data_IF_972161739024
#
_entry.id   IF_972161739024
#
_cell.length_a   1.000
_cell.length_b   1.000
_cell.length_c   1.000
_cell.angle_alpha   90.00
_cell.angle_beta   90.00
_cell.angle_gamma   90.00
#
_symmetry.space_group_name_H-M   'P 1'
#
loop_
_entity.id
_entity.type
_entity.pdbx_description
1 polymer ?
#
# COMPACT_ATOMS: atom_id res chain seq x y z
N UNK A 1 2.22 12.25 1.22
CA UNK A 1 3.68 12.55 0.73
C UNK A 1 4.36 13.44 0.94
N UNK A 2 5.41 13.50 0.95
CA UNK A 2 6.26 14.57 0.98
C UNK A 2 6.66 15.43 0.28
N UNK A 3 5.81 16.78 0.57
CA UNK A 3 5.77 18.18 0.11
C UNK A 3 7.35 18.60 -0.16
N UNK A 4 7.58 18.68 1.11
CA UNK A 4 9.25 19.73 1.49
C UNK A 4 9.70 19.43 2.47
N UNK A 5 10.74 19.80 2.82
CA UNK A 5 11.73 19.56 3.97
C UNK A 5 11.86 20.96 4.52
N UNK A 6 11.47 21.12 5.72
CA UNK A 6 11.63 22.77 6.60
C UNK A 6 12.40 22.36 7.79
N UNK A 7 13.66 23.31 7.67
CA UNK A 7 13.83 23.84 9.06
C UNK A 7 13.12 24.70 9.93
N UNK A 8 13.19 24.10 10.96
CA UNK A 8 12.73 25.35 12.39
C UNK A 8 13.77 25.28 13.31
N UNK A 9 13.46 26.55 14.14
CA UNK A 9 14.21 26.56 15.06
C UNK A 9 13.55 26.91 16.09
N UNK A 10 13.89 26.01 17.76
CA UNK A 10 13.35 25.53 18.24
C UNK A 10 14.56 25.98 19.80
N UNK A 11 13.94 27.34 20.21
CA UNK A 11 15.14 27.51 21.49
C UNK A 11 16.59 27.96 20.70
N UNK A 12 17.45 27.19 20.93
CA UNK A 12 18.89 27.05 20.41
C UNK A 12 19.24 26.07 19.39
N UNK A 13 18.29 25.32 19.51
CA UNK A 13 18.21 24.12 18.30
C UNK A 13 17.58 24.52 17.16
N UNK A 14 17.98 23.98 16.14
CA UNK A 14 17.37 23.96 14.47
C UNK A 14 17.22 22.01 14.36
N UNK A 15 15.64 21.89 14.13
CA UNK A 15 15.32 20.85 13.50
C UNK A 15 14.81 20.97 12.31
N UNK A 16 15.06 19.83 11.96
CA UNK A 16 14.45 19.58 10.03
C UNK A 16 13.37 18.74 10.52
N UNK A 17 12.39 18.81 9.75
CA UNK A 17 11.25 18.25 9.63
C UNK A 17 10.66 18.30 8.01
N UNK A 18 10.01 16.91 7.82
CA UNK A 18 9.53 16.85 6.95
C UNK A 18 7.86 17.22 6.28
N UNK A 19 7.35 17.97 5.93
CA UNK A 19 6.37 18.47 5.27
C UNK A 19 5.35 17.58 4.52
N UNK A 20 4.54 16.70 5.34
CA UNK A 20 3.55 15.75 4.28
C UNK A 20 2.25 16.57 4.07
N UNK A 21 1.86 16.89 2.88
CA UNK A 21 0.45 16.76 2.20
C UNK A 21 -0.34 15.54 2.43
N UNK A 22 -1.22 15.11 2.89
CA UNK A 22 -2.61 14.43 2.92
C UNK A 22 -3.24 13.88 1.56
N UNK A 23 -3.17 13.67 0.82
CA UNK A 23 -4.01 13.07 -0.12
C UNK A 23 -5.62 13.19 0.22
N UNK A 24 -6.49 14.14 -0.74
CA UNK A 24 -7.73 13.96 0.01
C UNK A 24 -8.45 15.16 0.78
N UNK A 25 -7.83 15.21 2.05
CA UNK A 25 -8.04 16.28 3.14
C UNK A 25 -7.41 17.45 2.66
N UNK A 26 -5.78 17.73 1.77
CA UNK A 26 -5.03 18.72 1.45
C UNK A 26 -4.53 18.95 3.14
N UNK A 27 -4.74 18.25 3.62
CA UNK A 27 -3.70 18.62 5.03
C UNK A 27 -2.52 17.99 5.11
N UNK A 28 -2.03 19.39 5.83
CA UNK A 28 -0.50 19.45 5.94
C UNK A 28 0.12 19.09 7.32
N UNK A 29 0.99 18.17 7.71
CA UNK A 29 1.32 17.30 9.10
C UNK A 29 3.08 17.64 8.60
N UNK A 30 3.86 18.25 9.89
CA UNK A 30 5.10 18.30 9.69
C UNK A 30 5.59 17.10 10.60
N UNK A 31 6.47 16.40 10.18
CA UNK A 31 7.31 14.94 11.02
C UNK A 31 8.22 15.62 11.10
N UNK A 32 9.40 15.32 12.61
CA UNK A 32 10.15 15.16 12.13
C UNK A 32 11.33 14.27 11.69
N UNK A 33 12.48 14.81 11.06
CA UNK A 33 13.09 13.74 10.24
C UNK A 33 13.80 12.29 11.44
N UNK A 34 13.71 12.54 12.46
CA UNK A 34 14.52 11.43 13.52
C UNK A 34 13.58 10.59 13.57
N UNK A 35 11.94 11.26 13.60
CA UNK A 35 10.73 10.34 13.68
C UNK A 35 10.31 9.54 12.48
N UNK A 36 10.53 10.16 11.54
CA UNK A 36 10.06 9.24 10.67
C UNK A 36 9.57 7.77 10.27
N UNK A 37 11.42 6.95 10.87
CA UNK A 37 10.97 5.51 10.84
C UNK A 37 10.11 4.79 11.79
N UNK A 38 9.69 5.83 13.01
CA UNK A 38 8.81 5.27 14.06
C UNK A 38 6.97 5.56 13.26
N UNK A 39 6.74 6.58 12.54
CA UNK A 39 5.56 6.79 11.86
C UNK A 39 5.39 6.16 10.48
N UNK A 40 6.33 5.77 10.15
CA UNK A 40 6.54 4.80 8.86
C UNK A 40 6.52 5.89 7.38
N UNK A 41 7.01 7.06 7.79
CA UNK A 41 7.73 7.50 6.75
C UNK A 41 8.42 7.70 5.89
N UNK A 42 8.65 7.39 4.75
CA UNK A 42 9.84 6.52 3.67
C UNK A 42 9.25 7.18 2.12
N UNK A 43 10.39 7.37 1.50
CA UNK A 43 10.23 7.80 -0.16
C UNK A 43 9.72 6.63 -0.74
N UNK A 44 8.65 7.86 -1.73
CA UNK A 44 8.01 7.06 -2.49
C UNK A 44 9.10 6.08 -3.74
N UNK A 45 8.42 4.72 -3.89
CA UNK A 45 8.83 3.83 -4.77
C UNK A 45 9.23 4.54 -6.47
N UNK A 46 10.34 4.24 -7.16
CA UNK A 46 10.47 4.58 -8.39
C UNK A 46 9.17 3.75 -9.24
N UNK A 47 9.38 4.26 -10.42
CA UNK A 47 8.62 3.65 -11.83
C UNK A 47 8.29 2.18 -11.87
N UNK A 48 10.09 2.06 -11.56
CA UNK A 48 10.49 0.41 -12.06
C UNK A 48 9.94 -0.20 -11.16
N UNK A 49 10.34 0.00 -10.00
CA UNK A 49 9.75 -0.55 -8.44
C UNK A 49 8.05 -0.42 -8.83
N UNK A 50 7.26 0.00 -9.18
CA UNK A 50 5.92 0.05 -8.89
C UNK A 50 5.27 -0.63 -10.02
N UNK A 51 5.80 -0.93 -11.28
CA UNK A 51 5.97 -1.60 -12.39
C UNK A 51 6.00 -3.11 -12.30
N UNK A 52 7.15 -3.17 -11.25
CA UNK A 52 7.57 -4.97 -11.27
C UNK A 52 6.86 -5.31 -10.23
N UNK A 53 6.74 -4.74 -9.12
CA UNK A 53 5.32 -5.00 -8.02
C UNK A 53 4.03 -5.52 -8.65
N UNK A 54 3.77 -4.69 -9.98
CA UNK A 54 2.31 -5.30 -10.45
C UNK A 54 2.45 -6.64 -11.64
N UNK A 55 3.85 -6.36 -11.76
CA UNK A 55 4.24 -7.72 -12.92
C UNK A 55 3.83 -9.02 -11.66
N UNK A 56 4.61 -9.08 -10.86
CA UNK A 56 4.38 -10.10 -9.84
C UNK A 56 3.02 -10.37 -9.01
N UNK A 57 2.29 -9.25 -9.35
CA UNK A 57 0.85 -9.86 -8.29
C UNK A 57 -0.01 -11.00 -8.89
N UNK A 58 0.01 -11.30 -10.11
CA UNK A 58 -0.58 -12.26 -10.68
C UNK A 58 0.29 -13.75 -10.35
N UNK A 59 1.27 -13.82 -9.99
CA UNK A 59 2.35 -14.92 -9.30
C UNK A 59 2.59 -15.03 -8.08
N UNK A 60 1.77 -13.45 -7.52
CA UNK A 60 2.04 -14.12 -5.83
C UNK A 60 1.53 -15.00 -5.36
N UNK A 61 2.08 -16.02 -4.28
CA UNK A 61 1.21 -16.97 -3.50
C UNK A 61 1.11 -16.66 -2.29
N UNK A 62 -0.31 -16.40 -1.91
CA UNK A 62 -1.15 -16.20 -0.90
C UNK A 62 -1.87 -16.69 0.42
N UNK A 63 -1.25 -17.19 1.50
CA UNK A 63 -2.14 -18.06 2.50
C UNK A 63 -2.25 -16.73 3.27
N UNK A 64 -3.83 -17.22 3.74
CA UNK A 64 -3.83 -16.40 5.11
C UNK A 64 -4.91 -17.73 6.03
N UNK A 65 -4.63 -17.14 7.11
CA UNK A 65 -5.16 -17.66 8.35
C UNK A 65 -6.77 -18.29 8.19
N UNK A 66 -6.98 -19.61 8.50
CA UNK A 66 -8.40 -19.89 8.72
C UNK A 66 -9.43 -18.82 9.70
N UNK A 67 -8.97 -19.32 11.10
CA UNK A 67 -9.12 -17.95 11.85
C UNK A 67 -9.50 -16.52 11.67
N UNK A 68 -10.60 -16.06 11.63
CA UNK A 68 -11.03 -14.53 10.97
C UNK A 68 -10.03 -13.75 11.91
N UNK A 69 -10.12 -13.54 13.63
CA UNK A 69 -9.10 -12.73 14.17
C UNK A 69 -8.04 -13.05 14.04
N UNK A 70 -7.05 -13.99 13.87
CA UNK A 70 -6.09 -14.75 13.44
C UNK A 70 -5.82 -13.65 12.31
N UNK A 71 -6.26 -13.98 11.05
CA UNK A 71 -6.25 -13.46 9.88
C UNK A 71 -6.19 -11.66 9.53
N UNK A 72 -6.69 -11.02 10.20
CA UNK A 72 -7.10 -9.73 10.22
C UNK A 72 -6.19 -9.07 11.56
N UNK A 73 -5.53 -9.48 12.15
CA UNK A 73 -4.31 -9.31 12.96
C UNK A 73 -3.30 -9.29 12.27
N UNK A 74 -2.85 -10.43 11.05
CA UNK A 74 -1.62 -10.64 10.47
C UNK A 74 -2.07 -9.56 9.08
N UNK A 75 -2.83 -9.57 8.37
CA UNK A 75 -3.18 -8.46 7.62
C UNK A 75 -2.94 -6.88 8.16
N UNK A 76 -3.38 -6.89 9.40
CA UNK A 76 -3.70 -5.14 9.41
C UNK A 76 -2.11 -5.01 10.04
N UNK A 77 -0.96 -6.00 10.25
CA UNK A 77 0.77 -6.11 10.90
C UNK A 77 1.21 -5.87 8.63
N UNK A 78 0.92 -6.56 7.97
CA UNK A 78 1.19 -6.59 6.64
C UNK A 78 1.08 -5.06 6.12
N UNK A 79 -0.13 -4.41 6.45
CA UNK A 79 -0.31 -2.97 6.01
C UNK A 79 0.01 -1.86 6.40
N UNK A 80 0.60 -1.80 7.63
CA UNK A 80 1.37 -1.00 8.44
C UNK A 80 2.51 -1.59 8.55
N UNK A 81 3.25 -2.38 8.02
CA UNK A 81 4.68 -2.57 7.44
C UNK A 81 5.18 -1.68 6.97
N UNK A 82 4.63 -0.86 5.54
CA UNK A 82 4.93 -0.10 5.30
C UNK A 82 5.66 -0.74 3.75
N UNK A 83 5.61 -1.93 3.98
CA UNK A 83 5.97 -2.98 2.53
C UNK A 83 5.20 -2.91 1.65
N UNK A 84 5.65 -2.20 0.00
CA UNK A 84 4.05 -2.38 -1.07
C UNK A 84 4.20 -3.85 -1.16
N UNK A 85 4.97 -4.73 -1.24
CA UNK A 85 5.03 -6.34 -1.60
C UNK A 85 3.82 -6.64 -0.54
N UNK A 86 3.66 -6.85 1.00
CA UNK A 86 3.00 -7.53 1.89
C UNK A 86 2.00 -6.56 1.91
N UNK A 87 1.70 -4.78 1.27
CA UNK A 87 0.63 -4.82 0.67
C UNK A 87 -0.13 -5.23 -0.16
N UNK A 88 0.19 -5.20 -1.31
CA UNK A 88 -0.18 -5.98 -2.44
C UNK A 88 -0.31 -7.39 -2.00
N UNK A 89 0.15 -7.88 -1.45
CA UNK A 89 0.08 -9.31 -0.91
C UNK A 89 -1.42 -9.63 -0.36
N UNK A 90 -1.60 -8.50 0.67
CA UNK A 90 -3.10 -8.37 1.57
C UNK A 90 -4.40 -8.39 0.52
N UNK A 91 -4.15 -7.33 -0.65
CA UNK A 91 -5.14 -7.17 -1.46
C UNK A 91 -5.77 -8.06 -2.94
N UNK A 92 -4.08 -8.80 -2.99
CA UNK A 92 -4.42 -10.24 -3.68
C UNK A 92 -5.33 -11.08 -2.73
N UNK A 93 -5.05 -11.21 -1.69
CA UNK A 93 -4.95 -12.56 -0.92
C UNK A 93 -7.12 -12.40 -0.27
N UNK A 94 -7.30 -10.73 -0.13
CA UNK A 94 -8.84 -10.61 0.16
C UNK A 94 -9.58 -10.47 -1.49
N UNK A 95 -9.17 -9.98 -2.23
CA UNK A 95 -9.94 -10.38 -3.32
C UNK A 95 -10.07 -11.54 -4.08
N UNK A 96 -9.26 -12.35 -3.55
CA UNK A 96 -9.71 -13.84 -3.85
C UNK A 96 -10.65 -14.80 -3.00
N UNK A 97 -10.22 -13.76 -1.66
CA UNK A 97 -11.26 -14.78 -0.85
C UNK A 97 -12.90 -14.19 -0.89
N UNK A 98 -12.84 -12.80 -1.47
CA UNK A 98 -14.13 -11.82 -1.64
C UNK A 98 -15.00 -13.03 -2.83
N UNK A 99 -14.07 -13.43 -3.49
CA UNK A 99 -14.64 -13.80 -5.11
C UNK A 99 -15.13 -15.26 -4.36
N UNK A 100 -14.81 -16.28 -3.53
CA UNK A 100 -15.30 -17.36 -2.88
C UNK A 100 -16.86 -17.26 -2.38
N UNK A 101 -16.27 -15.88 -0.79
CA UNK A 101 -17.46 -15.69 0.29
C UNK A 101 -17.29 -14.42 0.42
N UNK A 102 -18.69 -13.87 0.10
CA UNK A 102 -18.34 -11.90 0.57
C UNK A 102 -17.60 -11.75 1.94
N UNK A 103 -16.65 -10.87 1.73
CA UNK A 103 -16.19 -10.24 2.87
C UNK A 103 -16.80 -10.03 4.32
N UNK A 104 -16.57 -10.40 5.04
CA UNK A 104 -16.92 -9.15 6.32
C UNK A 104 -17.02 -7.84 6.24
N UNK A 105 -17.72 -7.14 7.42
CA UNK A 105 -17.20 -5.56 7.03
C UNK A 105 -16.35 -4.86 7.40
N UNK A 106 -15.45 -5.62 8.55
CA UNK A 106 -14.14 -4.81 8.59
C UNK A 106 -13.14 -5.80 7.85
N UNK A 107 -13.36 -6.78 7.20
CA UNK A 107 -12.26 -7.12 5.64
C UNK A 107 -12.56 -6.17 4.79
N UNK A 108 -13.58 -6.08 4.61
CA UNK A 108 -14.17 -4.94 3.57
C UNK A 108 -13.38 -3.83 2.93
N UNK A 109 -13.41 -3.03 4.38
CA UNK A 109 -12.41 -1.79 5.00
C UNK A 109 -11.66 -2.27 4.96
N UNK A 110 -10.63 -3.20 5.49
CA UNK A 110 -9.18 -3.56 5.33
C UNK A 110 -8.98 -3.54 3.69
N UNK A 111 -9.51 -4.03 3.07
CA UNK A 111 -9.13 -4.09 1.49
C UNK A 111 -9.15 -2.88 0.80
N UNK A 112 -10.38 -2.03 0.65
CA UNK A 112 -10.44 -0.53 0.30
C UNK A 112 -9.34 0.43 1.13
N UNK A 113 -9.12 0.37 2.20
CA UNK A 113 -7.79 1.07 2.67
C UNK A 113 -6.48 0.22 2.07
N UNK A 114 -6.20 -0.46 2.09
CA UNK A 114 -4.78 -1.18 1.42
C UNK A 114 -4.59 -1.01 -0.01
N UNK A 115 -5.93 -1.28 -0.68
CA UNK A 115 -6.00 -0.52 -2.41
C UNK A 115 -6.02 1.39 -2.52
N UNK A 116 -6.42 1.84 -1.46
CA UNK A 116 -6.36 3.40 -1.77
C UNK A 116 -4.68 3.39 -1.04
N UNK A 117 -3.70 3.01 -0.49
CA UNK A 117 -2.41 3.63 -0.15
C UNK A 117 -1.92 2.61 -1.51
N UNK A 118 -2.02 1.28 -1.73
CA UNK A 118 -1.29 1.30 -3.19
C UNK A 118 -1.77 1.90 -4.09
N UNK A 119 -2.36 2.14 -4.27
CA UNK A 119 -2.76 3.15 -5.54
C UNK A 119 -2.41 4.39 -5.90
N UNK A 120 -2.75 5.32 -4.90
CA UNK A 120 -2.18 6.53 -4.37
C UNK A 120 -0.65 6.65 -4.42
N UNK A 121 0.01 5.89 -4.17
CA UNK A 121 1.38 5.28 -4.22
C UNK A 121 2.17 5.03 -5.83
N UNK A 122 1.19 4.17 -6.21
CA UNK A 122 1.46 4.13 -7.71
C UNK A 122 1.19 5.24 -8.70
N UNK A 123 0.06 5.67 -8.57
CA UNK A 123 -0.25 7.13 -9.42
C UNK A 123 0.61 8.05 -9.02
N UNK A 124 1.05 8.43 -7.91
CA UNK A 124 2.40 9.29 -7.62
C UNK A 124 3.91 8.68 -8.55
N UNK A 125 4.07 7.67 -8.54
CA UNK A 125 5.09 7.14 -8.83
C UNK A 125 5.26 6.91 -10.51
N UNK A 126 4.31 6.66 -10.65
CA UNK A 126 3.95 6.34 -12.47
C UNK A 126 4.07 8.08 -12.82
N UNK A 127 3.24 8.50 -12.08
CA UNK A 127 2.55 9.71 -12.81
C UNK A 127 1.08 9.74 -13.62
N UNK A 128 0.64 8.97 -13.48
CA UNK A 128 -0.63 8.54 -13.72
C UNK A 128 -2.11 9.23 -12.84
N UNK A 129 -2.99 8.75 -13.53
CA UNK A 129 -4.63 9.00 -12.77
C UNK A 129 -4.18 8.26 -12.09
N UNK A 130 -5.16 8.34 -10.95
CA UNK A 130 -5.44 6.87 -10.03
C UNK A 130 -6.44 6.11 -10.73
N UNK A 131 -7.47 6.36 -11.55
CA UNK A 131 -7.92 5.45 -12.13
C UNK A 131 -7.51 4.86 -13.29
N UNK A 132 -6.34 5.34 -13.73
CA UNK A 132 -5.46 4.51 -14.39
C UNK A 132 -4.70 3.71 -13.76
N UNK A 133 -4.01 3.43 -12.71
CA UNK A 133 -3.62 3.24 -11.59
C UNK A 133 -4.37 1.52 -11.36
N UNK A 134 -5.51 2.28 -10.59
CA UNK A 134 -6.97 1.02 -10.51
C UNK A 134 -6.93 0.15 -12.12
N UNK A 135 -7.64 0.55 -12.55
CA UNK A 135 -7.43 -0.42 -13.84
C UNK A 135 -6.45 -1.27 -14.31
N UNK A 136 -5.34 -1.05 -13.64
CA UNK A 136 -3.62 -1.51 -14.10
C UNK A 136 -3.72 -2.75 -12.63
N UNK A 137 -4.13 -2.41 -11.80
CA UNK A 137 -3.97 -3.23 -9.94
C UNK A 137 -5.37 -4.25 -10.94
N UNK A 138 -6.22 -3.77 -11.01
CA UNK A 138 -7.85 -4.78 -11.44
C UNK A 138 -7.19 -6.26 -12.30
N UNK A 139 -6.59 -5.62 -13.53
CA UNK A 139 -6.32 -6.75 -14.48
C UNK A 139 -4.86 -7.41 -13.99
N UNK A 140 -4.15 -6.90 -13.30
CA UNK A 140 -3.26 -8.07 -12.28
C UNK A 140 -3.67 -9.04 -11.99
N UNK A 141 -4.79 -8.54 -10.89
CA UNK A 141 -5.74 -9.59 -9.96
C UNK A 141 -5.94 -10.33 -10.68
N UNK A 142 -6.91 -10.08 -12.11
CA UNK A 142 -7.01 -10.93 -12.59
C UNK A 142 -6.84 -11.75 -13.96
N UNK A 143 -5.55 -12.02 -13.41
CA UNK A 143 -4.45 -12.67 -14.29
C UNK A 143 -4.51 -14.18 -13.90
N UNK A 144 -4.09 -14.76 -14.40
CA UNK A 144 -4.11 -16.21 -13.73
C UNK A 144 -2.62 -16.47 -13.39
N UNK A 145 -2.26 -16.99 -12.00
CA UNK A 145 -1.42 -17.05 -11.89
C UNK A 145 -0.80 -18.29 -12.94
N UNK A 146 0.81 -18.24 -13.32
CA UNK A 146 1.67 -18.52 -14.18
C UNK A 146 1.70 -20.28 -13.88
N UNK A 147 1.92 -20.65 -12.69
CA UNK A 147 1.83 -21.87 -12.10
C UNK A 147 0.76 -22.91 -12.07
N UNK A 148 -0.35 -22.06 -11.91
CA UNK A 148 -1.74 -22.90 -12.25
C UNK A 148 -2.10 -23.09 -13.50
N UNK A 149 -1.09 -22.37 -14.72
CA UNK A 149 -2.02 -22.59 -15.87
C UNK A 149 -0.72 -23.66 -16.09
N UNK A 150 0.36 -23.96 -15.51
CA UNK A 150 1.11 -25.39 -16.33
C UNK A 150 0.59 -26.36 -15.71
N UNK A 151 0.06 -26.56 -15.07
CA UNK A 151 -0.75 -27.68 -14.39
C UNK A 151 -2.42 -28.23 -14.57
N UNK A 152 -2.58 -27.78 -15.99
CA UNK A 152 -4.03 -28.19 -16.66
C UNK A 152 -3.69 -28.90 -17.77
#
# INVERSE_FOLDING_TARGET
MIDRIESRRIGRESREYFVLKLQGSGMVVMVPKNACDEVGVRPIVDADTAYDLLRRIPDMDVSMADNWNKRYRENMQRIKSGDLTELAAVIKALTQRDEKRPLSTGERRMLNQARQILLSEISLSVNCPYDFAEAQLDQCLRKPNKRSVLNR
#
